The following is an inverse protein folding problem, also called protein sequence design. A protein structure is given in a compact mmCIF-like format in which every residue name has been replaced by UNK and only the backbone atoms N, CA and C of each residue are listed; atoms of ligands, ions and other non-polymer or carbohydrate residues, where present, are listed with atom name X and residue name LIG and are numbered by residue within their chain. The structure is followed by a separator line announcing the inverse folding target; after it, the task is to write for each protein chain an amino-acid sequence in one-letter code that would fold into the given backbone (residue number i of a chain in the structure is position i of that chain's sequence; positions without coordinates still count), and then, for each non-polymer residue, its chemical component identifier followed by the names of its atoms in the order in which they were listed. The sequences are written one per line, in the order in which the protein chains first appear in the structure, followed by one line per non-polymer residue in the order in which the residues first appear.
data_IF_255490254986
#
_entry.id   IF_255490254986
#
_cell.length_a   1.000
_cell.length_b   1.000
_cell.length_c   1.000
_cell.angle_alpha   90.00
_cell.angle_beta   90.00
_cell.angle_gamma   90.00
#
_symmetry.space_group_name_H-M   'P 1'
#
loop_
_entity.id
_entity.type
_entity.pdbx_description
1 polymer ?
#
# COMPACT_ATOMS: atom_id res chain seq x y z
N UNK A 1 -5.74 6.23 -53.70
CA UNK A 1 -6.25 5.38 -52.66
C UNK A 1 -6.03 5.41 -51.76
N UNK A 2 -4.81 5.44 -51.50
CA UNK A 2 -4.20 5.59 -50.13
C UNK A 2 -3.40 6.64 -49.58
N UNK A 3 -3.56 7.72 -50.26
CA UNK A 3 -3.10 9.35 -49.68
C UNK A 3 -4.24 9.48 -48.38
N UNK A 4 -5.66 9.59 -48.63
CA UNK A 4 -6.56 9.86 -47.54
C UNK A 4 -6.87 8.74 -46.55
N UNK A 5 -6.75 7.74 -46.51
CA UNK A 5 -6.46 6.32 -45.52
C UNK A 5 -5.61 7.24 -44.59
N UNK A 6 -4.16 7.66 -44.68
CA UNK A 6 -3.05 7.79 -43.59
C UNK A 6 -3.76 9.29 -43.03
N UNK A 7 -4.44 10.32 -43.74
CA UNK A 7 -4.57 11.71 -43.72
C UNK A 7 -5.82 11.14 -42.58
N UNK A 8 -6.64 10.83 -42.65
CA UNK A 8 -7.94 10.18 -41.65
C UNK A 8 -7.14 9.55 -40.01
N UNK A 9 -6.32 8.66 -40.37
CA UNK A 9 -5.68 8.14 -38.69
C UNK A 9 -4.74 9.37 -38.18
N UNK A 10 -4.32 10.37 -38.78
CA UNK A 10 -3.28 11.36 -38.12
C UNK A 10 -4.47 12.15 -37.58
N UNK A 11 -5.74 12.35 -37.98
CA UNK A 11 -6.69 13.82 -37.68
C UNK A 11 -7.41 12.76 -36.37
N UNK A 12 -7.20 11.82 -35.79
CA UNK A 12 -8.04 10.88 -34.42
C UNK A 12 -7.35 11.25 -33.68
N UNK A 13 -5.81 10.84 -33.78
CA UNK A 13 -4.69 11.16 -32.94
C UNK A 13 -4.71 12.39 -32.21
N UNK A 14 -4.74 13.86 -32.96
CA UNK A 14 -5.46 14.92 -32.50
C UNK A 14 -6.00 15.37 -31.58
N UNK A 15 -7.35 14.76 -32.56
CA UNK A 15 -8.23 15.24 -31.27
C UNK A 15 -8.74 14.19 -29.87
N UNK A 16 -7.76 12.98 -30.04
CA UNK A 16 -7.52 12.91 -28.42
C UNK A 16 -6.80 13.37 -27.68
N UNK A 17 -6.27 14.18 -28.43
CA UNK A 17 -4.84 15.16 -27.23
C UNK A 17 -5.45 16.31 -26.99
N UNK A 18 -6.78 16.73 -28.05
CA UNK A 18 -7.15 18.09 -27.52
C UNK A 18 -8.17 17.82 -26.01
N UNK A 19 -8.63 16.93 -25.64
CA UNK A 19 -9.93 16.50 -24.54
C UNK A 19 -8.75 16.25 -23.57
N UNK A 20 -7.69 15.72 -23.40
CA UNK A 20 -6.82 15.63 -22.08
C UNK A 20 -6.89 17.13 -21.48
N UNK A 21 -6.29 18.33 -22.45
CA UNK A 21 -5.84 19.55 -21.79
C UNK A 21 -6.99 20.28 -20.99
N UNK A 22 -8.29 20.04 -21.58
CA UNK A 22 -9.25 20.98 -20.58
C UNK A 22 -9.49 20.29 -19.31
N UNK A 23 -8.76 19.91 -18.40
CA UNK A 23 -9.66 19.06 -17.39
C UNK A 23 -8.71 19.39 -16.22
N UNK A 24 -7.32 20.56 -16.58
CA UNK A 24 -6.67 20.92 -15.36
C UNK A 24 -6.69 22.58 -15.58
N UNK A 25 -7.23 23.22 -16.00
CA UNK A 25 -7.88 24.85 -15.69
C UNK A 25 -8.78 25.62 -15.06
N UNK A 26 -9.44 24.83 -14.88
CA UNK A 26 -10.68 25.38 -13.80
C UNK A 26 -11.25 24.45 -12.34
N UNK A 27 -10.54 24.88 -11.40
CA UNK A 27 -11.06 24.74 -9.75
C UNK A 27 -10.16 24.92 -9.22
N UNK A 28 -9.73 26.11 -9.23
CA UNK A 28 -8.58 26.87 -7.79
C UNK A 28 -9.94 27.86 -7.76
N UNK A 29 -10.91 27.56 -6.82
CA UNK A 29 -11.60 28.26 -6.08
C UNK A 29 -12.79 27.62 -5.31
N UNK A 30 -12.85 28.06 -4.19
CA UNK A 30 -13.77 27.05 -3.34
C UNK A 30 -13.44 26.09 -1.91
N UNK A 31 -13.36 26.15 -1.03
CA UNK A 31 -13.49 25.00 0.15
C UNK A 31 -15.01 24.42 0.47
N UNK A 32 -15.21 23.09 -0.43
CA UNK A 32 -16.42 22.52 -0.23
C UNK A 32 -16.39 21.30 -1.26
N UNK A 33 -16.54 20.35 -0.80
CA UNK A 33 -16.92 18.94 -1.03
C UNK A 33 -15.73 18.07 -1.23
N UNK A 34 -15.68 17.57 -0.34
CA UNK A 34 -14.64 15.74 -0.52
C UNK A 34 -15.25 14.76 -0.47
N UNK A 35 -16.96 14.77 -0.71
CA UNK A 35 -17.87 13.53 -0.89
C UNK A 35 -18.33 13.05 -2.35
N UNK A 36 -17.18 13.67 -3.21
CA UNK A 36 -17.90 13.17 -4.15
C UNK A 36 -16.86 12.96 -5.10
N UNK A 37 -15.31 12.39 -4.48
CA UNK A 37 -14.70 11.44 -5.60
C UNK A 37 -14.84 9.63 -5.24
N UNK A 38 -15.39 9.69 -4.03
CA UNK A 38 -15.73 7.85 -3.74
C UNK A 38 -16.65 7.39 -4.28
N UNK A 39 -18.07 8.60 -4.88
CA UNK A 39 -18.77 7.75 -6.04
C UNK A 39 -18.37 7.70 -7.01
N UNK A 40 -17.52 7.71 -8.22
CA UNK A 40 -16.88 8.21 -9.10
C UNK A 40 -15.89 6.59 -9.51
N UNK A 41 -15.22 6.26 -8.44
CA UNK A 41 -14.47 5.13 -8.50
C UNK A 41 -15.56 4.03 -8.51
N UNK A 42 -16.59 3.82 -8.14
CA UNK A 42 -17.66 2.81 -7.52
C UNK A 42 -18.36 2.53 -8.75
N UNK A 43 -18.73 3.35 -9.65
CA UNK A 43 -19.48 3.48 -11.22
C UNK A 43 -18.43 2.84 -12.04
N UNK A 44 -17.59 3.11 -12.31
CA UNK A 44 -16.30 2.49 -13.05
C UNK A 44 -16.12 0.80 -12.51
N UNK A 45 -16.10 0.37 -11.62
CA UNK A 45 -15.51 -0.92 -10.81
C UNK A 45 -17.60 -2.04 -11.45
N UNK A 46 -18.13 -0.85 -11.04
CA UNK A 46 -20.10 -1.55 -11.35
C UNK A 46 -19.91 -1.62 -12.78
N UNK A 47 -19.48 -0.93 -13.70
CA UNK A 47 -19.54 -1.15 -15.23
C UNK A 47 -18.96 -2.46 -15.69
N UNK A 48 -17.28 -2.60 -15.00
CA UNK A 48 -17.11 -3.84 -15.31
C UNK A 48 -17.41 -4.91 -14.56
N UNK A 49 -17.94 -4.93 -13.97
CA UNK A 49 -18.65 -6.67 -13.05
C UNK A 49 -20.22 -6.62 -13.73
N UNK A 50 -20.32 -6.32 -15.15
CA UNK A 50 -20.99 -6.68 -15.91
C UNK A 50 -20.75 -7.54 -17.25
N UNK A 51 -19.61 -6.96 -17.36
CA UNK A 51 -18.91 -7.48 -18.48
C UNK A 51 -18.47 -9.09 -18.34
N UNK A 52 -18.66 -10.03 -18.29
CA UNK A 52 -18.19 -11.56 -18.39
C UNK A 52 -16.91 -11.51 -18.82
N UNK A 53 -16.21 -10.82 -19.61
CA UNK A 53 -14.54 -10.61 -19.98
C UNK A 53 -14.06 -10.43 -19.14
N UNK A 54 -14.62 -9.30 -17.58
CA UNK A 54 -13.35 -8.53 -16.85
C UNK A 54 -13.25 -9.45 -15.63
N UNK A 55 -11.79 -10.42 -15.94
CA UNK A 55 -11.71 -11.01 -15.18
C UNK A 55 -10.95 -10.31 -13.54
N UNK A 56 -12.28 -9.86 -12.94
CA UNK A 56 -11.59 -8.89 -11.96
C UNK A 56 -10.46 -9.74 -10.80
N UNK A 57 -9.91 -10.08 -10.79
CA UNK A 57 -8.84 -10.28 -10.04
C UNK A 57 -9.32 -10.19 -8.72
N UNK A 58 -10.07 -11.45 -8.02
CA UNK A 58 -10.10 -11.39 -6.61
C UNK A 58 -9.33 -11.39 -5.81
N UNK A 59 -9.28 -10.35 -4.89
CA UNK A 59 -8.81 -9.60 -3.78
C UNK A 59 -7.98 -11.20 -3.21
N UNK A 60 -6.56 -11.22 -3.01
CA UNK A 60 -6.46 -12.26 -2.08
C UNK A 60 -6.72 -11.96 -0.93
N UNK A 61 -6.69 -13.26 -0.09
CA UNK A 61 -7.35 -12.79 1.54
C UNK A 61 -6.25 -12.65 1.93
N UNK A 62 -6.50 -11.60 3.21
CA UNK A 62 -5.61 -10.87 3.60
C UNK A 62 -4.35 -11.60 4.41
N UNK A 63 -4.57 -12.96 4.63
CA UNK A 63 -3.31 -13.60 5.18
C UNK A 63 -2.53 -13.77 4.55
N UNK A 64 -2.86 -14.18 2.72
CA UNK A 64 -2.09 -14.33 1.95
C UNK A 64 -1.34 -13.14 1.51
N UNK A 65 -1.67 -12.32 1.73
CA UNK A 65 -1.09 -11.01 1.32
C UNK A 65 0.48 -10.61 2.17
N UNK A 66 0.01 -10.61 3.70
CA UNK A 66 0.81 -10.88 4.59
C UNK A 66 1.80 -11.89 4.45
N UNK A 67 1.86 -12.84 4.29
CA UNK A 67 2.34 -14.12 4.43
C UNK A 67 1.79 -14.93 5.12
N UNK A 68 1.00 -15.16 5.62
CA UNK A 68 0.37 -16.07 6.55
C UNK A 68 0.37 -15.45 7.57
N UNK A 69 -0.60 -16.04 8.81
CA UNK A 69 -0.91 -16.05 10.17
C UNK A 69 0.41 -16.64 10.75
N UNK A 70 0.99 -15.37 11.38
CA UNK A 70 2.43 -15.87 12.35
C UNK A 70 1.64 -16.52 13.77
N UNK A 71 0.81 -15.90 14.05
CA UNK A 71 0.31 -16.48 15.71
C UNK A 71 -1.48 -15.56 15.69
N UNK A 72 -2.15 -16.06 16.21
CA UNK A 72 -3.79 -15.60 16.69
C UNK A 72 -4.26 -16.28 17.81
N UNK A 73 -4.22 -15.10 18.77
CA UNK A 73 -4.73 -15.28 20.40
C UNK A 73 -6.01 -14.50 20.37
N UNK A 74 -6.94 -14.47 21.54
CA UNK A 74 -7.80 -13.69 22.20
C UNK A 74 -7.49 -13.35 23.32
N UNK A 75 -7.97 -12.10 24.22
CA UNK A 75 -7.67 -11.67 24.89
C UNK A 75 -8.75 -10.25 25.52
N UNK A 76 -9.69 -11.00 26.42
CA UNK A 76 -10.86 -10.19 26.84
C UNK A 76 -11.75 -9.72 25.66
N UNK A 77 -12.22 -10.78 24.76
CA UNK A 77 -12.93 -10.92 23.44
C UNK A 77 -12.22 -10.30 21.96
N UNK A 78 -10.68 -9.52 22.84
CA UNK A 78 -9.64 -8.72 21.66
C UNK A 78 -9.35 -9.98 20.75
N UNK A 79 -9.42 -10.51 19.41
CA UNK A 79 -8.85 -11.07 18.54
C UNK A 79 -7.67 -10.41 18.19
N UNK A 80 -6.40 -11.22 18.69
CA UNK A 80 -5.00 -10.51 17.70
C UNK A 80 -4.61 -11.45 16.60
N UNK A 81 -4.29 -10.91 15.23
CA UNK A 81 -3.90 -12.03 14.58
C UNK A 81 -2.48 -11.25 14.11
N UNK A 82 -1.63 -11.88 14.47
CA UNK A 82 0.10 -11.38 13.76
C UNK A 82 0.01 -11.86 13.04
N UNK A 83 0.58 -10.64 11.65
CA UNK A 83 0.69 -11.96 10.25
C UNK A 83 2.52 -11.90 10.11
N UNK A 84 2.88 -12.86 8.94
CA UNK A 84 4.26 -12.70 9.30
C UNK A 84 5.05 -11.51 8.50
N UNK A 85 4.60 -11.10 7.53
CA UNK A 85 5.41 -9.77 6.30
C UNK A 85 4.01 -8.67 6.57
N UNK A 86 2.90 -8.85 7.71
CA UNK A 86 2.23 -7.85 7.53
C UNK A 86 1.72 -6.97 9.23
N UNK A 87 0.96 -6.09 9.58
CA UNK A 87 0.35 -5.75 10.92
C UNK A 87 0.06 -6.62 11.76
N UNK A 88 -0.26 -5.83 13.37
CA UNK A 88 -1.12 -6.66 13.99
C UNK A 88 -2.50 -6.25 13.72
N UNK A 89 -2.90 -6.98 13.80
CA UNK A 89 -4.98 -6.82 13.60
C UNK A 89 -5.48 -7.02 15.10
N UNK A 90 -6.18 -6.12 15.72
CA UNK A 90 -6.78 -6.31 17.30
C UNK A 90 -8.06 -6.16 16.68
N UNK A 91 -8.82 -7.17 16.97
CA UNK A 91 -10.75 -6.48 16.85
C UNK A 91 -11.12 -7.35 17.45
N UNK A 92 -12.38 -6.38 17.99
CA UNK A 92 -13.40 -7.12 18.75
C UNK A 92 -14.14 -8.51 18.48
N UNK A 93 -14.25 -9.62 18.76
CA UNK A 93 -14.46 -10.78 18.42
C UNK A 93 -16.15 -10.67 17.68
N UNK A 94 -16.93 -10.23 18.55
CA UNK A 94 -18.31 -9.74 18.59
C UNK A 94 -18.78 -8.75 17.75
N UNK A 95 -17.84 -7.57 17.80
CA UNK A 95 -18.48 -5.81 16.95
C UNK A 95 -17.25 -6.07 16.21
N UNK A 96 -16.25 -6.66 15.76
CA UNK A 96 -15.13 -6.41 15.04
C UNK A 96 -15.10 -5.25 15.24
N UNK A 97 -14.99 -4.05 16.23
CA UNK A 97 -14.21 -3.00 16.56
C UNK A 97 -12.63 -3.26 16.76
N UNK A 98 -12.40 -1.90 16.69
CA UNK A 98 -10.73 -2.11 17.25
C UNK A 98 -11.09 -2.25 19.18
N UNK A 99 -9.51 -2.98 18.61
CA UNK A 99 -9.44 -3.08 20.78
C UNK A 99 -8.21 -3.88 21.33
N UNK A 100 -7.75 -2.80 22.27
CA UNK A 100 -6.38 -2.87 22.41
C UNK A 100 -6.06 -4.45 23.26
N UNK A 101 -4.94 -5.23 22.96
CA UNK A 101 -4.35 -6.06 23.82
C UNK A 101 -3.00 -6.30 24.01
N UNK A 102 -2.36 -6.98 25.10
CA UNK A 102 -1.20 -6.87 25.12
C UNK A 102 -0.73 -8.00 24.14
N UNK A 103 0.61 -7.65 23.56
CA UNK A 103 1.31 -8.31 22.83
C UNK A 103 2.30 -8.65 23.13
N UNK A 104 3.06 -9.70 22.63
CA UNK A 104 4.12 -11.37 22.91
C UNK A 104 5.10 -9.98 23.32
N UNK A 105 5.97 -10.14 24.26
CA UNK A 105 7.53 -9.66 24.59
C UNK A 105 8.35 -9.56 23.43
N UNK A 106 8.64 -10.62 22.99
CA UNK A 106 9.40 -11.31 21.58
C UNK A 106 8.68 -10.33 20.53
N UNK A 107 7.83 -9.68 20.46
CA UNK A 107 7.21 -9.31 18.60
C UNK A 107 7.99 -8.44 18.17
N UNK A 108 8.72 -8.48 17.01
CA UNK A 108 9.38 -7.71 16.42
C UNK A 108 8.58 -6.24 15.51
N UNK A 109 8.33 -5.52 16.09
CA UNK A 109 7.97 -4.32 14.98
C UNK A 109 8.48 -4.14 13.47
N UNK A 110 9.58 -4.21 13.70
CA UNK A 110 10.79 -4.32 12.45
C UNK A 110 11.28 -5.04 12.16
N UNK A 111 11.50 -5.71 10.63
CA UNK A 111 12.37 -6.59 10.12
C UNK A 111 13.71 -6.39 10.09
N UNK A 112 14.80 -6.84 10.87
CA UNK A 112 15.96 -6.83 10.35
C UNK A 112 16.58 -7.31 8.84
N UNK A 113 16.96 -6.03 7.91
CA UNK A 113 17.16 -6.98 6.47
C UNK A 113 18.26 -7.36 6.13
N UNK A 114 19.32 -6.47 6.96
CA UNK A 114 20.64 -6.85 6.44
C UNK A 114 21.57 -6.49 7.52
N UNK A 115 22.92 -6.56 8.30
CA UNK A 115 23.56 -6.44 8.77
C UNK A 115 24.80 -6.41 8.49
N UNK A 116 25.76 -6.18 8.31
CA UNK A 116 27.10 -5.73 7.87
C UNK A 116 27.81 -4.68 8.66
N UNK A 117 29.46 -5.51 8.30
CA UNK A 117 30.11 -4.07 8.99
C UNK A 117 30.92 -3.08 7.55
N UNK A 118 31.06 -1.63 7.47
CA UNK A 118 31.35 -0.78 7.00
C UNK A 118 32.12 0.02 8.07
N UNK A 119 33.58 0.69 7.44
CA UNK A 119 34.40 1.27 8.25
C UNK A 119 34.85 1.21 9.28
N UNK A 120 34.74 -0.08 9.85
CA UNK A 120 35.09 -0.68 11.35
C UNK A 120 33.88 -0.71 12.60
N UNK A 121 32.74 -0.14 11.29
CA UNK A 121 31.25 0.14 12.09
C UNK A 121 30.66 -0.99 11.74
N UNK A 122 29.76 -1.25 12.35
CA UNK A 122 28.38 -2.37 12.16
C UNK A 122 27.02 -1.56 11.81
N UNK A 123 26.62 -1.92 10.76
CA UNK A 123 25.62 -1.48 10.40
C UNK A 123 24.27 -2.27 10.08
N UNK A 124 23.06 -2.06 10.95
CA UNK A 124 21.98 -2.85 10.72
C UNK A 124 21.07 -1.79 10.19
N UNK A 125 19.96 -2.77 9.05
CA UNK A 125 18.84 -1.66 8.29
C UNK A 125 18.03 -2.64 9.10
N UNK A 126 17.13 -1.84 8.85
CA UNK A 126 15.48 -2.36 9.35
C UNK A 126 14.61 -1.56 8.61
N UNK A 127 13.62 -2.56 8.69
CA UNK A 127 11.90 -2.34 7.59
C UNK A 127 10.97 -2.50 8.30
N UNK A 128 10.22 -1.26 8.80
CA UNK A 128 9.19 -1.18 9.57
C UNK A 128 7.85 -1.66 8.45
N UNK A 129 6.97 -2.12 9.53
CA UNK A 129 5.68 -2.71 8.76
C UNK A 129 5.08 -1.57 7.76
N UNK A 130 4.96 -0.36 7.51
CA UNK A 130 4.62 0.81 7.20
C UNK A 130 5.91 1.08 5.82
N UNK A 131 6.96 0.16 5.71
CA UNK A 131 7.81 0.34 4.58
C UNK A 131 9.21 1.68 4.82
N UNK A 132 8.78 1.95 6.37
CA UNK A 132 10.13 2.66 6.66
C UNK A 132 11.40 2.19 6.84
N UNK A 133 12.30 2.18 6.19
CA UNK A 133 13.54 1.83 6.19
C UNK A 133 14.19 2.57 7.41
N UNK A 134 14.93 2.23 8.27
CA UNK A 134 15.81 2.92 9.15
C UNK A 134 17.20 1.83 9.09
N UNK A 135 18.02 2.91 9.83
CA UNK A 135 19.40 2.27 10.08
C UNK A 135 20.35 2.69 10.99
N UNK A 136 20.59 1.86 11.68
CA UNK A 136 21.50 2.10 12.67
C UNK A 136 22.70 1.70 12.79
N UNK A 137 23.87 2.46 13.10
CA UNK A 137 25.71 2.40 12.99
C UNK A 137 25.89 2.28 14.34
N UNK A 138 26.58 1.38 14.76
CA UNK A 138 27.33 1.02 15.84
C UNK A 138 29.36 1.10 15.77
N UNK A 139 29.71 2.17 15.91
CA UNK A 139 30.89 2.56 15.80
C UNK A 139 31.58 1.57 17.29
N UNK A 140 31.21 0.96 18.08
CA UNK A 140 32.20 1.55 19.29
C UNK A 140 33.33 0.10 19.31
N UNK A 141 33.75 -0.49 18.07
CA UNK A 141 34.99 -1.02 17.79
C UNK A 141 35.54 0.16 16.63
N UNK A 142 35.47 0.86 16.33
CA UNK A 142 36.12 1.70 15.82
C UNK A 142 37.40 2.23 16.33
N UNK A 143 38.28 1.97 16.38
CA UNK A 143 39.78 2.03 17.06
C UNK A 143 40.04 3.90 16.52
N UNK A 144 40.06 4.27 15.69
CA UNK A 144 40.27 5.96 15.12
C UNK A 144 39.41 7.08 15.73
N UNK A 145 38.15 6.21 16.13
CA UNK A 145 36.98 7.19 16.95
C UNK A 145 37.35 7.75 18.60
N UNK A 146 38.20 7.02 19.07
CA UNK A 146 38.86 6.90 20.37
C UNK A 146 39.61 7.76 20.35
#
# INVERSE_FOLDING_TARGET
MSLVKNAIKSVIIIFLMINISNTYAKKQSSPDRMEDAQVAVSAVDAACLADEACDVATAAPEDEMYGGIKQEYVVKDCKVTIYNDGPVKMVNQKTDEPCDAPLPKDHQFAKEISTYEADECMISEQVTVDGAADATMDCSNNTKLK
#
